data_IF_711540363954
#
_entry.id   IF_711540363954
#
_cell.length_a   1.000
_cell.length_b   1.000
_cell.length_c   1.000
_cell.angle_alpha   90.00
_cell.angle_beta   90.00
_cell.angle_gamma   90.00
#
_symmetry.space_group_name_H-M   'P 1'
#
loop_
_entity.id
_entity.type
_entity.pdbx_description
1 polymer ?
#
# COMPACT_ATOMS: atom_id res chain seq x y z
N UNK A 1 -18.73 -8.71 -4.19
CA UNK A 1 -18.10 -8.02 -4.74
C UNK A 1 -17.78 -6.11 -4.20
N UNK A 2 -16.86 -6.16 -3.45
CA UNK A 2 -16.76 -5.06 -3.36
C UNK A 2 -15.70 -3.94 -4.59
N UNK A 3 -16.39 -2.32 -4.34
CA UNK A 3 -15.76 -1.92 -5.46
C UNK A 3 -13.81 -1.71 -5.42
N UNK A 4 -13.91 -1.80 -4.06
CA UNK A 4 -12.13 -2.01 -4.23
C UNK A 4 -11.55 -2.82 -4.94
N UNK A 5 -12.31 -4.32 -4.94
CA UNK A 5 -12.10 -5.23 -5.25
C UNK A 5 -12.14 -5.61 -7.07
N UNK A 6 -12.75 -4.46 -7.78
CA UNK A 6 -13.32 -4.58 -9.18
C UNK A 6 -11.95 -3.50 -9.26
N UNK A 7 -11.39 -2.36 -8.84
CA UNK A 7 -10.45 -1.84 -9.00
C UNK A 7 -9.28 -2.50 -9.21
N UNK A 8 -8.72 -3.36 -8.25
CA UNK A 8 -7.49 -3.75 -8.12
C UNK A 8 -7.28 -4.77 -9.06
N UNK A 9 -8.55 -6.03 -9.52
CA UNK A 9 -8.24 -6.54 -11.40
C UNK A 9 -7.56 -5.80 -11.71
N UNK A 10 -7.80 -4.46 -12.05
CA UNK A 10 -7.25 -3.36 -13.07
C UNK A 10 -5.74 -3.01 -13.01
N UNK A 11 -5.36 -3.11 -11.82
CA UNK A 11 -4.07 -2.68 -11.48
C UNK A 11 -3.00 -3.76 -11.15
N UNK A 12 -3.48 -5.14 -11.21
CA UNK A 12 -2.02 -6.15 -10.79
C UNK A 12 -1.06 -6.01 -11.38
N UNK A 13 -0.24 -6.27 -10.62
CA UNK A 13 1.34 -5.85 -10.63
C UNK A 13 2.03 -6.98 -11.84
N UNK A 14 1.28 -8.80 -11.47
CA UNK A 14 1.57 -9.86 -11.89
C UNK A 14 3.00 -10.13 -10.76
N UNK A 15 2.49 -9.68 -9.86
CA UNK A 15 3.29 -10.50 -8.73
C UNK A 15 2.74 -10.38 -7.49
N UNK A 16 2.41 -11.70 -7.56
CA UNK A 16 1.39 -12.50 -6.99
C UNK A 16 1.27 -12.23 -5.11
N UNK A 17 2.12 -12.37 -4.94
CA UNK A 17 2.72 -11.71 -3.41
C UNK A 17 2.35 -10.28 -3.11
N UNK A 18 2.34 -9.32 -3.93
CA UNK A 18 1.98 -7.89 -3.85
C UNK A 18 0.96 -7.83 -4.43
N UNK A 19 0.26 -8.20 -5.22
CA UNK A 19 -1.08 -8.24 -5.53
C UNK A 19 -1.83 -8.97 -4.64
N UNK A 20 -1.25 -10.15 -3.46
CA UNK A 20 -2.13 -10.57 -2.46
C UNK A 20 -2.11 -9.59 -1.52
N UNK A 21 -1.04 -8.60 -0.87
CA UNK A 21 -1.32 -7.41 0.15
C UNK A 21 -2.16 -6.67 -0.41
N UNK A 22 -1.84 -6.10 -1.54
CA UNK A 22 -2.87 -5.45 -1.81
C UNK A 22 -4.17 -5.36 -1.39
N UNK A 23 -4.57 -7.05 -1.90
CA UNK A 23 -6.28 -7.49 -1.64
C UNK A 23 -6.43 -7.42 -0.53
N UNK A 24 -5.42 -7.53 0.95
CA UNK A 24 -5.44 -7.68 2.17
C UNK A 24 -5.65 -5.93 2.88
N UNK A 25 -5.02 -5.32 1.75
CA UNK A 25 -5.06 -3.87 2.24
C UNK A 25 -6.77 -2.98 1.74
N UNK A 26 -7.13 -3.37 0.96
CA UNK A 26 -7.88 -3.07 0.41
C UNK A 26 -9.21 -3.59 1.32
N UNK A 27 -9.04 -4.97 1.70
CA UNK A 27 -10.63 -5.78 2.35
C UNK A 27 -10.58 -4.54 3.79
N UNK A 28 -9.48 -4.62 4.70
CA UNK A 28 -9.18 -3.64 5.96
C UNK A 28 -9.60 -2.42 5.71
N UNK A 29 -9.24 -1.07 4.41
CA UNK A 29 -10.14 0.06 4.17
C UNK A 29 -11.31 -0.39 4.02
N UNK A 30 -12.09 -1.37 3.55
CA UNK A 30 -13.53 -1.56 3.25
C UNK A 30 -14.63 -1.75 4.31
N UNK A 31 -13.43 -2.41 5.12
CA UNK A 31 -14.13 -2.81 6.79
C UNK A 31 -14.28 -1.33 7.61
N UNK A 32 -13.77 -0.53 7.40
CA UNK A 32 -13.88 0.66 7.98
C UNK A 32 -15.07 1.02 7.48
N UNK A 33 -15.30 1.52 5.77
CA UNK A 33 -16.96 2.03 5.28
C UNK A 33 -17.98 1.35 5.89
N UNK A 34 -17.50 -0.01 6.08
CA UNK A 34 -18.84 -0.61 6.46
C UNK A 34 -19.31 -0.16 8.37
N UNK A 35 -18.35 -0.12 9.09
CA UNK A 35 -18.40 0.38 10.43
C UNK A 35 -18.10 1.80 11.05
N UNK A 36 -17.83 2.53 9.69
CA UNK A 36 -17.68 4.24 10.14
C UNK A 36 -18.70 4.83 10.58
N UNK A 37 -20.02 4.30 10.84
CA UNK A 37 -21.01 4.78 11.53
C UNK A 37 -21.06 4.85 13.24
N UNK A 38 -20.38 3.42 13.27
CA UNK A 38 -19.90 2.78 14.96
C UNK A 38 -18.88 3.37 15.38
N UNK A 39 -18.16 3.93 14.47
CA UNK A 39 -16.65 3.63 14.86
C UNK A 39 -16.09 5.11 15.52
N UNK A 40 -16.94 6.14 15.96
CA UNK A 40 -16.86 7.20 16.60
C UNK A 40 -15.97 6.91 18.11
N UNK A 41 -14.60 7.29 18.00
CA UNK A 41 -13.95 7.03 19.50
C UNK A 41 -13.94 5.41 20.39
N UNK A 42 -14.84 4.83 18.88
CA UNK A 42 -14.61 3.42 19.91
C UNK A 42 -13.44 2.74 20.04
N UNK A 43 -13.03 1.26 20.33
CA UNK A 43 -11.82 0.32 20.44
C UNK A 43 -12.08 -0.20 19.43
N UNK A 44 -13.27 -0.32 18.82
CA UNK A 44 -12.77 -0.98 17.88
C UNK A 44 -12.12 -0.17 16.76
N UNK A 45 -12.08 1.56 16.34
CA UNK A 45 -12.10 1.85 15.44
C UNK A 45 -9.87 1.71 15.69
N UNK A 46 -9.74 1.58 17.05
CA UNK A 46 -8.14 2.08 17.41
C UNK A 46 -7.88 0.63 17.02
N UNK A 47 -8.34 -0.38 17.22
CA UNK A 47 -7.80 -1.47 16.52
C UNK A 47 -7.83 -2.22 15.51
N UNK A 48 -8.97 -1.16 14.49
CA UNK A 48 -8.65 -1.40 13.03
C UNK A 48 -7.29 -1.03 12.47
N UNK A 49 -7.84 0.73 13.26
CA UNK A 49 -6.01 1.09 13.13
C UNK A 49 -4.97 0.80 12.99
N UNK A 50 -4.52 0.19 14.22
CA UNK A 50 -3.07 -0.07 14.37
C UNK A 50 -3.27 -1.47 12.99
N UNK A 51 -4.08 -2.65 13.24
CA UNK A 51 -4.21 -3.12 12.13
C UNK A 51 -3.68 -2.92 11.05
N UNK A 52 -4.51 -2.02 10.35
CA UNK A 52 -4.03 -1.17 9.10
C UNK A 52 -3.06 -0.50 8.57
N UNK A 53 -2.35 0.24 9.76
CA UNK A 53 -1.06 0.53 10.12
C UNK A 53 0.10 -0.93 10.13
N UNK A 54 -0.10 -1.54 10.52
CA UNK A 54 0.74 -2.74 10.75
C UNK A 54 0.41 -3.80 9.30
N UNK A 55 -0.42 -3.99 8.59
CA UNK A 55 -0.16 -4.29 6.94
C UNK A 55 0.39 -3.38 5.97
N UNK A 56 0.15 -1.83 6.32
CA UNK A 56 0.98 -1.05 5.37
C UNK A 56 2.65 -1.33 5.58
N UNK A 57 2.56 -1.54 7.04
CA UNK A 57 4.32 -1.26 7.03
C UNK A 57 4.74 -3.33 7.07
N UNK A 58 4.24 -3.59 6.60
CA UNK A 58 4.86 -5.01 6.63
C UNK A 58 4.44 -5.39 4.58
N UNK A 59 3.50 -4.68 4.14
CA UNK A 59 3.46 -4.62 2.41
C UNK A 59 4.59 -3.65 2.32
N UNK A 60 5.16 -2.47 2.55
CA UNK A 60 6.16 -1.42 1.70
C UNK A 60 7.41 -2.16 2.21
N UNK A 61 7.55 -2.93 3.10
CA UNK A 61 8.61 -3.53 3.59
C UNK A 61 8.46 -4.95 2.59
N UNK A 62 8.09 -5.17 2.51
CA UNK A 62 8.30 -6.45 0.96
C UNK A 62 8.21 -5.83 -0.19
N UNK A 63 7.49 -4.54 -0.65
CA UNK A 63 7.82 -4.28 -1.93
C UNK A 63 9.41 -3.16 -1.80
N UNK A 64 9.82 -3.09 -0.64
CA UNK A 64 11.46 -2.36 -0.61
C UNK A 64 12.35 -3.87 -0.54
N UNK A 65 11.92 -4.47 -0.06
CA UNK A 65 12.59 -5.85 -0.22
C UNK A 65 12.64 -6.32 -1.44
N UNK A 66 11.67 -6.38 -2.39
CA UNK A 66 11.20 -6.90 -3.94
C UNK A 66 12.34 -5.77 -4.89
N UNK A 67 11.72 -4.79 -4.25
CA UNK A 67 13.00 -3.21 -5.28
C UNK A 67 14.53 -3.86 -5.36
N UNK A 68 14.93 -4.30 -3.88
CA UNK A 68 16.53 -4.32 -3.72
C UNK A 68 16.82 -5.30 -4.50
N UNK A 69 15.80 -6.40 -4.45
CA UNK A 69 16.43 -7.47 -5.10
C UNK A 69 16.64 -7.84 -6.38
N UNK A 70 15.62 -6.27 -7.16
CA UNK A 70 15.36 -6.72 -8.72
C UNK A 70 15.74 -5.43 -9.01
N UNK A 71 17.23 -4.92 -8.68
CA UNK A 71 18.30 -3.74 -8.72
C UNK A 71 17.40 -2.38 -9.23
N UNK A 72 16.01 -1.91 -8.62
CA UNK A 72 15.65 -0.62 -8.83
C UNK A 72 16.44 0.32 -8.61
N UNK A 73 16.53 1.15 -9.38
CA UNK A 73 17.56 2.51 -8.78
C UNK A 73 17.39 3.05 -7.49
N UNK A 74 18.26 3.16 -7.17
CA UNK A 74 18.56 3.84 -5.47
C UNK A 74 17.80 5.51 -5.74
N UNK A 75 17.50 6.17 -6.38
CA UNK A 75 16.44 7.55 -6.62
C UNK A 75 15.11 7.07 -6.30
N UNK A 76 14.73 6.07 -7.47
CA UNK A 76 13.49 5.39 -7.17
C UNK A 76 13.09 4.90 -5.63
N UNK A 77 13.68 3.75 -5.58
CA UNK A 77 13.53 3.47 -4.35
C UNK A 77 13.61 4.09 -2.94
N UNK A 78 14.39 5.26 -3.32
CA UNK A 78 14.52 6.41 -1.93
C UNK A 78 12.85 7.30 -2.14
N UNK A 79 12.70 7.37 -3.27
CA UNK A 79 11.28 8.28 -3.33
C UNK A 79 9.89 7.54 -3.30
N UNK A 80 9.91 6.10 -3.31
CA UNK A 80 8.94 5.39 -2.90
C UNK A 80 9.49 5.01 -1.47
N UNK A 81 10.03 4.83 -1.25
CA UNK A 81 10.41 4.69 0.75
C UNK A 81 9.99 6.22 1.34
N UNK A 82 9.88 7.28 1.15
CA UNK A 82 9.35 8.62 1.27
C UNK A 82 7.88 8.82 1.27
N UNK A 83 7.51 8.05 0.04
CA UNK A 83 5.67 7.78 0.53
C UNK A 83 5.37 6.73 1.14
N UNK A 84 5.53 5.81 1.53
CA UNK A 84 5.46 4.67 2.18
C UNK A 84 5.48 5.63 4.09
N UNK A 85 6.65 6.27 4.50
CA UNK A 85 6.93 6.77 5.64
C UNK A 85 5.57 8.00 5.56
N UNK A 86 5.61 8.70 4.60
CA UNK A 86 4.30 9.63 4.38
C UNK A 86 2.75 9.01 5.27
N UNK A 87 2.34 7.83 4.34
CA UNK A 87 1.42 6.62 4.46
C UNK A 87 1.60 6.19 5.75
N UNK A 88 2.48 6.17 6.44
CA UNK A 88 2.99 5.31 7.41
C UNK A 88 1.92 6.08 8.26
N UNK A 89 2.59 7.42 8.54
CA UNK A 89 2.41 8.36 9.38
C UNK A 89 1.04 8.81 9.58
N UNK A 90 0.23 8.80 8.52
CA UNK A 90 -0.87 9.34 8.30
C UNK A 90 -1.69 8.08 8.61
N UNK A 91 -1.99 7.32 8.33
CA UNK A 91 -2.63 5.94 9.16
C UNK A 91 -2.18 5.96 10.33
N UNK A 92 -0.97 6.10 11.18
CA UNK A 92 -1.03 6.31 12.70
C UNK A 92 -1.43 7.55 13.26
N UNK A 93 -1.68 8.30 12.46
CA UNK A 93 -1.93 10.17 12.73
C UNK A 93 -3.25 9.74 12.95
N UNK A 94 -3.92 8.87 12.29
CA UNK A 94 -5.48 8.94 12.37
C UNK A 94 -6.60 8.75 12.75
N UNK A 95 -5.89 7.86 13.96
CA UNK A 95 -6.73 7.82 15.23
C UNK A 95 -7.11 9.04 16.38
N UNK A 96 -5.41 9.96 16.16
CA UNK A 96 -5.32 10.82 16.86
C UNK A 96 -6.47 12.48 16.54
N UNK A 97 -6.71 11.99 15.02
CA UNK A 97 -7.65 12.99 14.65
C UNK A 97 -8.93 12.72 14.92
N UNK A 98 -9.34 11.19 14.45
CA UNK A 98 -10.86 10.67 15.15
C UNK A 98 -11.16 10.70 16.89
N UNK A 99 -10.19 10.54 17.50
CA UNK A 99 -10.40 10.62 18.69
C UNK A 99 -10.60 12.41 19.27
N UNK A 100 -9.97 12.97 18.90
CA UNK A 100 -10.22 14.70 18.95
C UNK A 100 -11.37 15.06 18.51
N UNK A 101 -12.35 14.10 17.59
CA UNK A 101 -13.11 14.69 16.64
C UNK A 101 -12.89 16.29 15.48
N UNK A 102 -11.64 15.98 15.44
CA UNK A 102 -11.28 16.52 14.21
C UNK A 102 -11.76 15.92 12.78
N UNK A 103 -11.18 14.49 13.06
CA UNK A 103 -12.28 13.66 11.52
C UNK A 103 -13.34 13.02 11.55
N UNK A 104 -13.91 12.87 11.14
CA UNK A 104 -15.08 11.50 11.31
C UNK A 104 -14.25 9.95 10.36
N UNK A 105 -14.14 8.89 11.41
CA UNK A 105 -13.70 7.63 10.84
C UNK A 105 -14.69 7.49 8.72
N UNK A 106 -15.29 8.03 8.52
CA UNK A 106 -15.67 7.82 7.01
C UNK A 106 -14.74 8.72 5.99
N UNK A 107 -14.49 9.86 7.02
CA UNK A 107 -12.97 10.85 6.01
C UNK A 107 -11.57 10.34 6.04
N UNK A 108 -11.45 9.20 7.18
CA UNK A 108 -10.21 8.42 7.40
C UNK A 108 -10.40 7.26 6.41
N UNK A 109 -11.52 6.84 5.79
CA UNK A 109 -11.33 6.14 5.00
C UNK A 109 -11.68 6.23 3.85
N UNK A 110 -12.14 7.29 3.38
CA UNK A 110 -11.81 8.25 1.83
C UNK A 110 -10.59 8.57 1.79
N UNK A 111 -9.81 8.86 2.96
CA UNK A 111 -8.62 9.76 2.45
C UNK A 111 -7.24 8.43 2.40
N UNK A 112 -7.26 7.21 2.62
CA UNK A 112 -6.61 6.13 3.01
C UNK A 112 -7.23 5.51 1.98
N UNK A 113 -8.16 5.42 0.96
CA UNK A 113 -8.86 4.96 -0.20
C UNK A 113 -8.01 5.14 -0.63
N UNK A 114 -7.98 6.86 -1.19
CA UNK A 114 -7.44 7.68 -1.76
C UNK A 114 -5.97 7.71 -2.48
N UNK A 115 -5.10 7.59 -0.94
CA UNK A 115 -3.99 7.58 -0.70
C UNK A 115 -3.19 6.04 -1.32
N UNK A 116 -4.02 5.17 -0.84
CA UNK A 116 -3.62 3.95 -1.82
C UNK A 116 -3.94 3.74 -3.20
N UNK A 117 -4.63 4.25 -3.76
CA UNK A 117 -5.13 3.82 -5.42
C UNK A 117 -3.97 4.85 -5.90
N UNK A 118 -3.70 6.04 -5.43
CA UNK A 118 -2.58 6.95 -5.72
C UNK A 118 -1.14 6.54 -5.81
N UNK A 119 -0.59 5.80 -4.78
CA UNK A 119 0.29 5.27 -4.40
C UNK A 119 0.20 4.18 -5.46
N UNK A 120 -0.50 3.10 -5.69
CA UNK A 120 -0.45 1.98 -6.72
C UNK A 120 -0.34 2.80 -8.04
N UNK A 121 -1.40 3.75 -8.27
CA UNK A 121 -1.12 3.91 -9.86
C UNK A 121 0.57 4.04 -10.25
N UNK A 122 0.92 5.37 -9.58
CA UNK A 122 2.01 6.25 -9.23
C UNK A 122 3.22 5.60 -9.11
N UNK A 123 3.78 4.17 -8.01
CA UNK A 123 4.44 3.83 -7.32
C UNK A 123 4.63 2.48 -7.64
N UNK A 124 3.26 1.87 -7.67
CA UNK A 124 3.86 0.24 -7.74
C UNK A 124 3.92 -0.30 -9.28
N UNK A 125 2.83 0.68 -9.80
CA UNK A 125 3.03 -0.12 -11.51
C UNK A 125 4.61 0.21 -12.06
N UNK A 126 4.95 1.19 -11.72
CA UNK A 126 6.64 0.45 -11.86
C UNK A 126 7.28 -0.21 -11.79
N UNK A 127 6.67 -1.09 -10.48
CA UNK A 127 7.50 -2.31 -10.26
C UNK A 127 7.26 -3.51 -11.55
N UNK A 128 5.95 -3.19 -12.06
CA UNK A 128 5.29 -4.25 -12.73
C UNK A 128 6.51 -4.01 -14.05
N UNK A 129 6.66 -2.73 -14.63
CA UNK A 129 7.29 -2.51 -15.59
C UNK A 129 8.95 -2.78 -15.27
N UNK A 130 9.42 -2.98 -14.49
CA UNK A 130 10.73 -3.90 -14.12
C UNK A 130 10.49 -5.13 -13.57
N UNK A 131 9.45 -5.72 -13.28
CA UNK A 131 9.34 -7.37 -13.58
C UNK A 131 9.56 -8.02 -14.56
N UNK A 132 8.70 -7.43 -15.80
CA UNK A 132 8.80 -7.71 -17.53
C UNK A 132 10.30 -7.01 -17.72
N UNK A 133 11.20 -6.51 -17.11
CA UNK A 133 11.99 -5.92 -17.74
C UNK A 133 13.13 -7.16 -17.39
N UNK A 134 13.46 -8.14 -17.34
CA UNK A 134 15.13 -9.38 -17.07
C UNK A 134 15.66 -8.43 -18.39
N UNK A 135 16.86 -7.89 -17.58
CA UNK A 135 17.82 -8.14 -18.23
C UNK A 135 18.62 -9.57 -19.07
N UNK A 136 18.45 -10.02 -19.88
CA UNK A 136 19.08 -10.86 -20.64
C UNK A 136 20.12 -11.41 -19.44
N UNK A 137 20.23 -11.92 -19.09
CA UNK A 137 22.01 -12.32 -18.19
C UNK A 137 22.88 -13.56 -19.25
N UNK A 138 22.12 -13.13 -20.63
CA UNK A 138 23.01 -13.99 -21.49
C UNK A 138 23.51 -12.76 -22.78
N UNK A 139 24.69 -12.46 -22.13
CA UNK A 139 25.56 -11.85 -22.92
C UNK A 139 27.03 -11.07 -21.83
N UNK A 140 27.81 -11.89 -21.20
CA UNK A 140 29.02 -11.89 -20.22
C UNK A 140 29.62 -13.33 -21.01
N UNK A 141 29.38 -13.49 -22.34
CA UNK A 141 30.86 -12.77 -22.91
C UNK A 141 32.21 -13.17 -22.07
N UNK A 142 32.50 -14.40 -22.80
CA UNK A 142 33.62 -14.88 -23.16
C UNK A 142 34.47 -14.61 -23.49
N UNK A 143 35.55 -13.97 -23.01
CA UNK A 143 36.85 -14.64 -23.84
C UNK A 143 38.07 -14.64 -22.79
N UNK A 144 38.99 -15.78 -23.13
CA UNK A 144 39.47 -16.43 -24.04
C UNK A 144 39.86 -17.66 -23.85
#
# INVERSE_FOLDING_TARGET
MSISSLLLSTFELDIAAIDDEHRALLLVIDELNFNAREAVASAWFRGWQQRFAALCAAHFAAEEAWMDAHGIPAAARQRHALEHERMLREAEGSGALVARGIAAAGDVYKLMKVEFFKHFIRFDIELKSHAAYRPSLASQGEPA
#
